data_IF_513990363153
#
_entry.id   IF_513990363153
#
_cell.length_a   1.000
_cell.length_b   1.000
_cell.length_c   1.000
_cell.angle_alpha   90.00
_cell.angle_beta   90.00
_cell.angle_gamma   90.00
#
_symmetry.space_group_name_H-M   'P 1'
#
loop_
_entity.id
_entity.type
_entity.pdbx_description
1 polymer ?
#
# COMPACT_ATOMS: atom_id res chain seq x y z
N UNK A 1 8.33 11.39 0.39
CA UNK A 1 7.98 10.10 0.23
C UNK A 1 7.52 9.37 1.71
N UNK A 2 6.45 9.10 1.79
CA UNK A 2 5.90 8.75 3.34
C UNK A 2 5.55 7.29 3.03
N UNK A 3 5.64 6.93 4.64
CA UNK A 3 5.44 5.42 4.45
C UNK A 3 3.94 5.04 5.47
N UNK A 4 2.87 4.79 4.95
CA UNK A 4 1.28 4.92 5.49
C UNK A 4 2.19 2.94 6.32
N UNK A 5 1.03 3.20 7.15
CA UNK A 5 0.80 2.04 7.77
C UNK A 5 -0.41 1.29 8.43
N UNK A 6 -1.47 0.38 8.23
CA UNK A 6 -2.15 0.75 8.99
C UNK A 6 -1.80 -1.43 9.93
N UNK A 7 -1.37 -1.11 11.06
CA UNK A 7 -1.04 -1.83 12.46
C UNK A 7 -1.48 -3.59 12.19
N UNK A 8 -3.05 -3.04 12.38
CA UNK A 8 -3.61 -4.35 12.21
C UNK A 8 -3.47 -5.41 11.12
N UNK A 9 -3.43 -5.01 9.80
CA UNK A 9 -3.25 -5.83 8.31
C UNK A 9 -1.82 -6.05 8.29
N UNK A 10 -1.44 -5.01 8.75
CA UNK A 10 0.80 -5.45 9.05
C UNK A 10 0.72 -6.65 9.55
N UNK A 11 0.46 -6.88 10.65
CA UNK A 11 0.49 -7.58 11.87
C UNK A 11 -0.11 -9.18 10.88
N UNK A 12 -1.46 -9.17 10.59
CA UNK A 12 -2.22 -10.23 9.61
C UNK A 12 -1.05 -10.67 8.66
N UNK A 13 -0.49 -9.79 8.04
CA UNK A 13 0.17 -10.05 6.94
C UNK A 13 1.82 -10.53 7.40
N UNK A 14 2.30 -9.97 8.01
CA UNK A 14 3.78 -10.45 8.65
C UNK A 14 3.61 -11.85 9.53
N UNK A 15 2.41 -12.01 10.11
CA UNK A 15 1.96 -13.44 10.81
C UNK A 15 2.08 -14.13 9.82
N UNK A 16 1.73 -14.64 8.58
CA UNK A 16 0.92 -15.01 7.61
C UNK A 16 2.65 -15.70 6.50
N UNK A 17 3.36 -14.34 6.46
CA UNK A 17 3.94 -14.28 5.37
C UNK A 17 5.17 -13.31 5.99
N UNK A 18 6.21 -13.87 6.75
CA UNK A 18 6.96 -12.31 7.39
C UNK A 18 7.67 -11.96 6.70
N UNK A 19 8.13 -12.71 5.17
CA UNK A 19 8.91 -12.19 4.42
C UNK A 19 8.43 -11.24 3.52
N UNK A 20 7.13 -10.48 3.83
CA UNK A 20 6.13 -9.28 3.37
C UNK A 20 6.88 -8.21 3.62
N UNK A 21 7.43 -8.28 5.07
CA UNK A 21 8.26 -6.97 5.39
C UNK A 21 8.63 -6.17 4.93
N UNK A 22 9.35 -6.84 3.75
CA UNK A 22 10.71 -6.23 2.53
C UNK A 22 9.57 -5.37 1.52
N UNK A 23 7.95 -5.60 1.85
CA UNK A 23 7.34 -4.82 0.84
C UNK A 23 6.90 -3.85 2.08
N UNK A 24 6.64 -3.84 3.04
CA UNK A 24 6.23 -2.81 3.39
C UNK A 24 6.71 -1.55 4.00
N UNK A 25 6.40 -0.32 4.26
CA UNK A 25 4.53 -0.17 4.55
C UNK A 25 4.57 0.30 3.50
N UNK A 26 3.06 0.77 2.95
CA UNK A 26 2.73 1.25 1.68
C UNK A 26 3.51 2.38 1.43
N UNK A 27 4.06 2.70 0.40
CA UNK A 27 4.50 3.65 0.28
C UNK A 27 3.29 4.79 -0.52
N UNK A 28 3.63 6.45 -0.50
CA UNK A 28 2.68 7.32 -0.77
C UNK A 28 3.98 8.49 -1.57
N UNK A 29 3.64 8.65 -2.64
CA UNK A 29 4.59 10.05 -3.06
C UNK A 29 3.91 11.23 -3.11
N UNK A 30 4.10 12.23 -2.84
CA UNK A 30 4.16 13.51 -3.26
C UNK A 30 4.92 14.28 -4.32
N UNK A 31 4.69 15.26 -4.80
CA UNK A 31 5.57 15.04 -6.45
C UNK A 31 4.89 16.93 -6.60
N UNK A 32 5.51 17.94 -6.95
CA UNK A 32 4.98 18.96 -7.72
C UNK A 32 5.46 18.93 -9.11
N UNK A 33 4.49 18.89 -9.99
CA UNK A 33 4.90 19.13 -12.01
C UNK A 33 5.29 20.36 -12.11
N UNK A 34 5.64 20.36 -13.22
CA UNK A 34 6.08 21.33 -13.96
C UNK A 34 5.00 22.92 -14.14
N UNK A 35 4.01 22.42 -14.04
CA UNK A 35 2.43 23.40 -14.23
C UNK A 35 2.49 24.03 -12.78
N UNK A 36 2.87 23.40 -11.92
CA UNK A 36 3.05 23.59 -10.27
C UNK A 36 1.43 23.26 -9.49
N UNK A 37 1.39 22.00 -10.40
CA UNK A 37 0.32 21.26 -9.82
C UNK A 37 0.79 20.13 -8.58
N UNK A 38 0.36 19.57 -7.44
CA UNK A 38 0.57 18.47 -6.57
C UNK A 38 0.25 16.90 -7.36
N UNK A 39 0.70 16.18 -7.57
CA UNK A 39 1.02 14.93 -7.86
C UNK A 39 0.84 13.97 -6.85
N UNK A 40 -0.32 13.41 -6.03
CA UNK A 40 -0.08 12.25 -5.43
C UNK A 40 -0.53 10.76 -5.65
N UNK A 41 0.45 10.06 -5.20
CA UNK A 41 0.77 8.95 -6.03
C UNK A 41 0.62 7.42 -4.43
N UNK A 42 -0.04 6.63 -4.47
CA UNK A 42 0.02 5.64 -3.89
C UNK A 42 0.34 4.20 -4.57
N UNK A 43 1.27 3.06 -3.50
CA UNK A 43 1.39 1.85 -3.94
C UNK A 43 0.10 0.81 -4.24
N UNK A 44 0.07 -0.03 -5.28
CA UNK A 44 -1.00 -0.78 -5.34
C UNK A 44 -0.77 -1.83 -4.36
N UNK A 45 -1.88 -2.18 -3.87
CA UNK A 45 -1.03 -2.99 -2.56
C UNK A 45 -1.56 -4.63 -3.28
N UNK A 46 -2.53 -4.47 -3.83
CA UNK A 46 -2.76 -6.03 -4.83
C UNK A 46 -1.36 -6.38 -5.40
N UNK A 47 -0.90 -5.33 -6.44
CA UNK A 47 0.43 -5.73 -7.11
C UNK A 47 1.15 -6.16 -6.20
N UNK A 48 1.73 -5.06 -4.93
CA UNK A 48 2.68 -5.04 -4.64
C UNK A 48 2.87 -6.58 -3.82
N UNK A 49 1.80 -6.96 -2.55
CA UNK A 49 1.62 -8.00 -2.07
C UNK A 49 1.31 -9.21 -3.30
N UNK A 50 1.53 -9.32 -4.49
CA UNK A 50 0.94 -10.34 -5.34
C UNK A 50 2.27 -10.61 -5.49
N UNK A 51 3.29 -10.04 -5.51
CA UNK A 51 5.36 -9.97 -5.62
C UNK A 51 5.55 -11.41 -5.14
N UNK A 52 4.99 -11.78 -3.70
CA UNK A 52 5.29 -13.16 -2.78
C UNK A 52 4.75 -14.45 -3.65
N UNK A 53 3.39 -14.22 -4.54
CA UNK A 53 2.55 -15.38 -4.99
C UNK A 53 2.13 -15.82 -3.83
N UNK A 54 1.38 -15.46 -2.99
CA UNK A 54 0.73 -16.39 -1.34
C UNK A 54 -1.16 -15.51 -1.62
N UNK A 55 -1.90 -16.53 -2.12
CA UNK A 55 -3.14 -16.56 -2.39
C UNK A 55 -3.56 -15.70 -1.24
N UNK A 56 -3.21 -16.30 0.07
CA UNK A 56 -3.74 -15.93 2.04
C UNK A 56 -3.70 -14.51 1.63
N UNK A 57 -2.87 -13.80 1.39
CA UNK A 57 -2.50 -12.32 1.26
C UNK A 57 -3.84 -11.65 0.69
N UNK A 58 -4.54 -12.08 -0.63
CA UNK A 58 -5.30 -11.24 -1.12
C UNK A 58 -6.27 -10.46 -0.85
N UNK A 59 -7.23 -11.51 0.84
CA UNK A 59 -8.38 -10.24 0.90
C UNK A 59 -7.64 -9.23 2.11
N UNK A 60 -6.00 -8.95 2.57
CA UNK A 60 -5.38 -7.99 3.29
C UNK A 60 -5.26 -7.14 2.25
N UNK A 61 -4.57 -7.26 0.80
CA UNK A 61 -4.01 -6.30 -0.31
C UNK A 61 -5.39 -5.91 -0.81
N UNK A 62 -6.52 -6.64 -1.13
CA UNK A 62 -7.43 -6.16 -1.51
C UNK A 62 -8.67 -4.97 -0.52
N UNK A 63 -8.30 -5.23 1.07
CA UNK A 63 -8.63 -4.09 2.37
C UNK A 63 -7.79 -3.01 1.93
N UNK A 64 -6.63 -2.88 1.95
CA UNK A 64 -5.71 -2.01 2.25
C UNK A 64 -5.55 -1.28 0.53
N UNK A 65 -5.67 -1.86 -0.57
CA UNK A 65 -5.97 -1.00 -1.55
C UNK A 65 -7.60 -0.25 -1.82
N UNK A 66 -8.22 -0.85 -1.64
CA UNK A 66 -9.37 -0.23 -0.95
C UNK A 66 -9.48 1.51 0.04
N UNK A 67 -8.56 0.81 0.69
CA UNK A 67 -8.17 2.67 1.76
C UNK A 67 -7.39 3.43 1.31
N UNK A 68 -6.17 2.83 0.63
CA UNK A 68 -5.27 3.73 -0.14
C UNK A 68 -6.27 5.01 -1.34
N UNK A 69 -6.93 3.89 -1.89
CA UNK A 69 -7.94 4.64 -3.10
C UNK A 69 -8.88 5.41 -2.65
N UNK A 70 -9.40 4.79 -1.28
CA UNK A 70 -10.34 6.28 -0.82
C UNK A 70 -9.48 7.43 -0.31
N UNK A 71 -8.36 7.20 0.02
CA UNK A 71 -7.86 8.26 0.76
C UNK A 71 -7.15 9.12 -0.29
N UNK A 72 -6.84 8.56 -1.32
CA UNK A 72 -6.29 9.58 -2.58
C UNK A 72 -7.72 10.42 -3.06
N UNK A 73 -8.75 9.14 -3.31
CA UNK A 73 -10.05 9.94 -3.83
C UNK A 73 -11.00 11.49 -3.18
N UNK A 74 -9.97 11.02 -1.77
CA UNK A 74 -10.87 12.29 -0.49
C UNK A 74 -10.05 13.67 -0.98
N UNK A 75 -8.66 13.81 -1.65
CA UNK A 75 -7.76 15.10 -1.36
C UNK A 75 -8.24 15.89 -2.97
#
# INVERSE_FOLDING_TARGET
ILGACHPASAFKALSAVPEIGLLLPCNVTVSQNDDGTVRIAAVDAETMLGVVERPELAPVAADVNGWLRAAIDAV
#
